data_IF_640422673600
#
_entry.id   IF_640422673600
#
_cell.length_a   1.000
_cell.length_b   1.000
_cell.length_c   1.000
_cell.angle_alpha   90.00
_cell.angle_beta   90.00
_cell.angle_gamma   90.00
#
_symmetry.space_group_name_H-M   'P 1'
#
loop_
_entity.id
_entity.type
_entity.pdbx_description
1 polymer ?
#
# COMPACT_ATOMS: atom_id res chain seq x y z
N UNK A 1 -23.49 27.05 -26.71
CA UNK A 1 -25.04 26.14 -27.51
C UNK A 1 -24.49 25.03 -28.48
N UNK A 2 -23.32 24.51 -28.48
CA UNK A 2 -22.97 24.01 -29.35
C UNK A 2 -22.57 22.49 -28.50
N UNK A 3 -22.61 22.01 -27.14
CA UNK A 3 -22.49 20.50 -26.24
C UNK A 3 -22.83 19.67 -26.70
N UNK A 4 -24.03 19.72 -27.67
CA UNK A 4 -24.95 18.45 -28.24
C UNK A 4 -25.05 18.49 -29.28
N UNK A 5 -23.88 18.50 -30.16
CA UNK A 5 -23.84 17.63 -31.63
C UNK A 5 -23.83 16.36 -31.20
N UNK A 6 -25.44 16.00 -31.93
CA UNK A 6 -25.78 14.47 -31.58
C UNK A 6 -24.86 13.56 -32.44
N UNK A 7 -23.77 13.15 -32.05
CA UNK A 7 -23.05 12.22 -32.62
C UNK A 7 -23.91 11.16 -33.26
N UNK A 8 -24.72 10.85 -34.31
CA UNK A 8 -25.90 9.70 -34.73
C UNK A 8 -24.57 8.85 -35.01
N UNK A 9 -23.86 7.89 -34.15
CA UNK A 9 -23.02 7.01 -33.72
C UNK A 9 -24.34 5.78 -34.12
N UNK A 10 -25.10 5.09 -34.20
CA UNK A 10 -25.78 3.68 -33.99
C UNK A 10 -25.54 2.91 -33.38
N UNK A 11 -25.58 3.37 -31.78
CA UNK A 11 -25.28 2.99 -30.53
C UNK A 11 -26.66 1.86 -30.81
N UNK A 12 -26.05 0.56 -30.86
CA UNK A 12 -26.85 -0.80 -30.22
C UNK A 12 -27.06 -0.38 -29.09
N UNK A 13 -28.31 -0.98 -28.67
CA UNK A 13 -28.95 -0.88 -27.15
C UNK A 13 -28.63 -2.14 -26.79
N UNK A 14 -28.13 -2.45 -25.64
CA UNK A 14 -27.63 -3.63 -25.02
C UNK A 14 -28.48 -4.36 -24.55
N UNK A 15 -28.88 -5.24 -24.74
CA UNK A 15 -30.25 -6.12 -24.06
C UNK A 15 -29.82 -6.00 -22.72
N UNK A 16 -31.25 -6.35 -21.37
CA UNK A 16 -31.07 -6.27 -20.22
C UNK A 16 -30.12 -7.41 -19.78
N UNK A 17 -30.02 -8.57 -20.41
CA UNK A 17 -29.58 -9.94 -20.56
C UNK A 17 -27.77 -10.07 -20.86
N UNK A 18 -27.88 -9.26 -21.57
CA UNK A 18 -26.21 -8.70 -22.65
C UNK A 18 -25.61 -7.85 -21.10
N UNK A 19 -26.36 -6.70 -20.66
CA UNK A 19 -25.90 -6.02 -19.56
C UNK A 19 -25.46 -6.80 -18.32
N UNK A 20 -26.80 -7.76 -17.98
CA UNK A 20 -26.57 -8.40 -17.13
C UNK A 20 -25.18 -9.63 -17.26
N UNK A 21 -25.10 -10.50 -17.81
CA UNK A 21 -24.26 -11.05 -18.28
C UNK A 21 -22.74 -10.39 -17.97
N UNK A 22 -22.71 -9.39 -18.70
CA UNK A 22 -21.00 -8.38 -18.66
C UNK A 22 -20.59 -8.03 -17.47
N UNK A 23 -21.96 -7.28 -16.88
CA UNK A 23 -22.21 -7.18 -15.01
C UNK A 23 -21.23 -8.46 -14.12
N UNK A 24 -21.60 -9.80 -14.65
CA UNK A 24 -21.34 -11.22 -13.63
C UNK A 24 -19.75 -11.47 -13.90
N UNK A 25 -19.65 -11.52 -15.40
CA UNK A 25 -18.12 -11.45 -16.36
C UNK A 25 -16.98 -10.40 -14.92
N UNK A 26 -17.37 -9.41 -15.15
CA UNK A 26 -16.57 -8.31 -13.95
C UNK A 26 -16.73 -8.61 -12.62
N UNK A 27 -17.86 -8.70 -12.00
CA UNK A 27 -18.66 -8.90 -10.43
C UNK A 27 -17.67 -10.46 -10.15
N UNK A 28 -17.58 -11.18 -10.64
CA UNK A 28 -17.19 -12.58 -10.20
C UNK A 28 -15.73 -12.59 -9.87
N UNK A 29 -15.02 -12.19 -10.97
CA UNK A 29 -13.46 -12.47 -11.02
C UNK A 29 -13.05 -11.30 -9.86
N UNK A 30 -13.70 -10.12 -9.49
CA UNK A 30 -13.53 -9.37 -8.79
C UNK A 30 -13.85 -9.86 -7.11
N UNK A 31 -15.04 -9.96 -6.79
CA UNK A 31 -15.70 -10.58 -5.93
C UNK A 31 -14.77 -11.91 -5.45
N UNK A 32 -14.23 -12.75 -6.34
CA UNK A 32 -13.07 -13.45 -6.25
C UNK A 32 -11.76 -13.63 -5.65
N UNK A 33 -11.46 -12.63 -6.55
CA UNK A 33 -10.10 -12.08 -5.59
C UNK A 33 -10.69 -10.77 -4.37
N UNK A 34 -11.36 -10.55 -4.08
CA UNK A 34 -11.54 -9.83 -2.37
C UNK A 34 -11.81 -11.13 -1.80
N UNK A 35 -12.42 -12.15 -2.10
CA UNK A 35 -12.82 -13.15 -1.20
C UNK A 35 -11.70 -14.18 -0.70
N UNK A 36 -10.58 -14.05 -1.30
CA UNK A 36 -8.95 -14.87 -1.41
C UNK A 36 -8.38 -13.85 -0.71
N UNK A 37 -8.19 -12.51 -1.14
CA UNK A 37 -7.57 -11.82 0.45
C UNK A 37 -8.39 -11.88 1.66
N UNK A 38 -9.73 -12.12 2.18
CA UNK A 38 -10.53 -12.46 3.19
C UNK A 38 -10.20 -13.70 3.78
N UNK A 39 -9.64 -14.89 3.32
CA UNK A 39 -9.61 -16.10 3.39
C UNK A 39 -8.13 -15.89 3.94
N UNK A 40 -7.53 -14.82 3.45
CA UNK A 40 -5.76 -15.38 3.62
C UNK A 40 -5.69 -14.76 5.58
N UNK A 41 -7.27 -13.88 5.86
CA UNK A 41 -7.27 -13.65 6.89
C UNK A 41 -7.57 -15.15 8.00
N UNK A 42 -8.60 -15.66 7.48
CA UNK A 42 -9.19 -17.33 8.29
C UNK A 42 -7.69 -18.01 8.39
N UNK A 43 -7.10 -17.86 7.30
CA UNK A 43 -5.71 -18.77 7.43
C UNK A 43 -4.56 -17.79 8.58
N UNK A 44 -4.81 -17.08 8.74
CA UNK A 44 -4.06 -16.33 9.60
C UNK A 44 -4.57 -16.96 11.12
N UNK A 45 -5.97 -16.65 11.12
CA UNK A 45 -6.61 -17.13 12.59
C UNK A 45 -6.87 -18.51 12.98
N UNK A 46 -7.02 -19.33 12.22
CA UNK A 46 -6.86 -20.92 12.13
C UNK A 46 -5.22 -20.77 12.80
N UNK A 47 -4.30 -20.79 12.03
CA UNK A 47 -2.80 -20.74 12.12
C UNK A 47 -1.91 -20.46 13.13
N UNK A 48 -2.41 -19.03 13.50
CA UNK A 48 -2.11 -18.46 14.75
C UNK A 48 -2.17 -19.21 15.91
N UNK A 49 -3.79 -19.21 16.00
CA UNK A 49 -4.43 -20.13 17.34
C UNK A 49 -3.86 -22.09 17.21
N UNK A 50 -3.76 -22.66 16.36
CA UNK A 50 -3.50 -23.78 16.40
C UNK A 50 -1.71 -23.79 16.32
N UNK A 51 -0.44 -23.25 16.08
CA UNK A 51 0.26 -23.11 16.24
C UNK A 51 1.05 -22.82 17.20
N UNK A 52 0.07 -21.51 17.75
CA UNK A 52 0.66 -21.12 19.34
C UNK A 52 0.13 -22.13 20.52
N UNK A 53 -0.31 -22.84 20.27
CA UNK A 53 -1.54 -23.72 21.16
C UNK A 53 -0.49 -24.68 21.15
N UNK A 54 -0.14 -25.26 19.95
CA UNK A 54 0.71 -26.24 19.99
C UNK A 54 2.29 -26.27 20.40
N UNK A 55 3.00 -25.15 20.63
CA UNK A 55 4.09 -24.74 21.40
C UNK A 55 3.81 -25.23 23.00
N UNK A 56 2.86 -24.94 23.36
CA UNK A 56 2.48 -25.64 24.79
C UNK A 56 2.70 -24.48 26.00
N UNK A 57 2.81 -23.13 25.74
CA UNK A 57 3.27 -22.39 26.32
C UNK A 57 2.74 -21.27 26.89
N UNK A 58 1.45 -20.62 25.97
CA UNK A 58 0.40 -19.87 25.79
C UNK A 58 -0.45 -20.65 26.14
N UNK A 59 -1.09 -19.95 26.88
CA UNK A 59 -2.72 -19.89 27.43
C UNK A 59 -3.32 -19.22 26.26
N UNK A 60 -4.75 -19.61 26.23
CA UNK A 60 -5.61 -19.21 25.22
C UNK A 60 -5.97 -17.97 25.29
N UNK A 61 -5.84 -17.21 26.55
CA UNK A 61 -5.84 -15.71 26.44
C UNK A 61 -4.87 -14.85 26.03
N UNK A 62 -3.92 -15.31 26.44
CA UNK A 62 -2.29 -15.01 25.80
C UNK A 62 -2.13 -15.47 24.27
N UNK A 63 -2.93 -16.47 23.69
CA UNK A 63 -3.16 -16.42 22.12
C UNK A 63 -3.73 -15.03 21.75
N UNK A 64 -5.29 -15.54 22.08
CA UNK A 64 -6.28 -14.29 21.58
C UNK A 64 -5.66 -12.60 21.47
N UNK A 65 -4.79 -12.03 22.95
CA UNK A 65 -3.76 -11.26 22.86
C UNK A 65 -3.24 -11.44 22.00
N UNK A 66 -2.30 -12.15 21.45
CA UNK A 66 -1.23 -12.09 20.56
C UNK A 66 -2.32 -11.82 18.81
N UNK A 67 -3.19 -12.61 19.17
CA UNK A 67 -3.87 -12.40 17.68
C UNK A 67 -4.46 -10.99 17.61
N UNK A 68 -5.51 -10.47 18.62
CA UNK A 68 -5.54 -9.39 18.91
C UNK A 68 -4.32 -8.04 18.64
N UNK A 69 -3.42 -8.40 18.86
CA UNK A 69 -2.28 -7.22 18.41
C UNK A 69 -1.30 -7.53 16.76
N UNK A 70 -1.99 -9.03 16.24
CA UNK A 70 -1.67 -9.30 14.96
C UNK A 70 -3.16 -7.98 14.29
N UNK A 71 -4.08 -8.16 14.28
CA UNK A 71 -5.16 -7.78 13.71
C UNK A 71 -5.73 -6.41 13.80
N UNK A 72 -6.06 -5.98 15.15
CA UNK A 72 -6.38 -5.03 15.77
C UNK A 72 -5.34 -3.91 15.81
N UNK A 73 -3.78 -3.97 15.64
CA UNK A 73 -2.89 -3.22 15.81
C UNK A 73 -2.10 -2.86 14.93
N UNK A 74 -1.50 -4.23 14.24
CA UNK A 74 -0.62 -3.80 13.10
C UNK A 74 -1.60 -4.05 11.85
N UNK A 75 -2.15 -4.94 11.39
CA UNK A 75 -3.26 -4.63 10.03
C UNK A 75 -3.71 -3.35 9.95
N UNK A 76 -4.35 -3.15 11.11
CA UNK A 76 -5.00 -1.68 11.22
C UNK A 76 -4.13 -0.53 10.64
N UNK A 77 -2.77 -0.64 11.87
CA UNK A 77 -2.14 0.91 10.98
C UNK A 77 -0.94 0.43 9.97
N UNK A 78 -0.99 -0.85 9.46
CA UNK A 78 -0.42 -1.03 8.33
C UNK A 78 -0.98 -0.59 7.02
N UNK A 79 -2.78 -0.77 7.00
CA UNK A 79 -3.37 -0.17 6.02
C UNK A 79 -3.79 0.70 5.76
N UNK A 80 -3.91 1.75 6.90
CA UNK A 80 -3.96 2.98 7.08
C UNK A 80 -3.34 4.05 5.75
N UNK A 81 -1.97 3.93 5.68
CA UNK A 81 -1.44 4.69 4.48
C UNK A 81 -1.77 3.96 3.32
N UNK A 82 -1.92 2.96 3.46
CA UNK A 82 -2.23 1.46 1.97
C UNK A 82 -3.71 2.35 1.39
N UNK A 83 -4.98 2.93 2.37
CA UNK A 83 -6.13 3.47 1.90
C UNK A 83 -6.21 4.64 0.89
N UNK A 84 -5.17 5.66 1.41
CA UNK A 84 -4.57 6.25 0.47
C UNK A 84 -4.47 6.23 -1.28
N UNK A 85 -3.56 5.49 -1.50
CA UNK A 85 -3.18 4.17 -2.10
C UNK A 85 -3.96 3.67 -3.41
N UNK A 86 -5.09 2.98 -2.35
CA UNK A 86 -6.74 3.01 -2.71
C UNK A 86 -7.25 3.50 -3.37
N UNK A 87 -7.67 4.94 -2.90
CA UNK A 87 -8.34 5.93 -2.84
C UNK A 87 -7.87 6.37 -4.50
N UNK A 88 -6.33 6.70 -4.90
CA UNK A 88 -5.96 7.26 -5.83
C UNK A 88 -5.66 6.08 -7.05
N UNK A 89 -5.83 4.52 -6.97
CA UNK A 89 -6.42 3.59 -7.67
C UNK A 89 -7.62 3.74 -8.14
N UNK A 90 -8.71 3.89 -7.16
CA UNK A 90 -10.15 3.67 -7.66
C UNK A 90 -10.60 5.57 -8.37
N UNK A 91 -9.99 6.47 -8.13
CA UNK A 91 -10.33 7.45 -9.07
C UNK A 91 -9.08 7.86 -10.66
N UNK A 92 -8.05 6.49 -10.29
CA UNK A 92 -7.57 6.80 -12.04
C UNK A 92 -7.95 5.29 -12.73
N UNK A 93 -8.69 4.16 -12.19
CA UNK A 93 -9.28 3.43 -13.14
C UNK A 93 -10.02 3.81 -14.06
N UNK A 94 -10.80 4.40 -13.94
CA UNK A 94 -12.01 5.36 -15.24
C UNK A 94 -11.26 5.53 -15.84
N UNK A 95 -10.40 6.59 -16.00
CA UNK A 95 -9.45 7.29 -16.83
C UNK A 95 -8.43 6.57 -17.61
N UNK A 96 -8.23 5.75 -16.71
CA UNK A 96 -7.54 4.51 -18.11
C UNK A 96 -8.37 3.59 -18.75
N UNK A 97 -9.17 3.53 -17.92
CA UNK A 97 -9.83 2.49 -19.07
C UNK A 97 -10.68 3.20 -20.38
N UNK A 98 -11.31 4.89 -20.04
CA UNK A 98 -11.01 5.34 -20.96
C UNK A 98 -10.46 5.71 -22.16
N UNK A 99 -8.82 5.78 -21.64
CA UNK A 99 -7.90 5.68 -22.74
C UNK A 99 -7.66 4.34 -23.31
N UNK A 100 -7.94 3.18 -22.82
CA UNK A 100 -7.61 1.65 -23.02
C UNK A 100 -8.94 1.96 -24.32
N UNK A 101 -9.88 2.12 -24.56
CA UNK A 101 -11.35 2.25 -25.46
C UNK A 101 -11.00 3.24 -26.49
N UNK A 102 -9.91 4.17 -26.48
CA UNK A 102 -9.86 5.10 -27.53
C UNK A 102 -8.56 4.47 -28.17
N UNK A 103 -7.57 3.39 -27.57
CA UNK A 103 -6.50 3.28 -27.91
C UNK A 103 -5.44 4.30 -27.80
N UNK A 104 -5.24 5.19 -26.70
CA UNK A 104 -4.26 5.77 -26.11
C UNK A 104 -3.21 5.25 -25.46
N UNK A 105 -2.47 4.69 -26.11
CA UNK A 105 -1.51 3.97 -25.49
C UNK A 105 -0.54 4.42 -24.46
N UNK A 106 0.09 5.85 -25.45
CA UNK A 106 1.17 6.58 -25.00
C UNK A 106 0.10 7.04 -23.44
N UNK A 107 -0.83 8.00 -23.60
CA UNK A 107 -1.85 8.31 -22.34
C UNK A 107 -1.74 7.19 -21.21
N UNK A 108 -1.89 5.96 -21.56
CA UNK A 108 -2.18 4.94 -20.54
C UNK A 108 -1.10 4.57 -19.76
N UNK A 109 0.35 4.74 -20.65
CA UNK A 109 1.39 4.52 -20.40
C UNK A 109 1.57 5.66 -19.15
N UNK A 110 1.73 6.83 -19.61
CA UNK A 110 2.02 7.82 -18.72
C UNK A 110 1.24 7.74 -17.68
N UNK A 111 -0.27 7.75 -17.60
CA UNK A 111 -1.00 7.64 -16.41
C UNK A 111 -0.82 6.72 -15.48
N UNK A 112 -0.52 5.47 -15.98
CA UNK A 112 0.25 4.41 -15.03
C UNK A 112 1.07 4.47 -14.41
N UNK A 113 2.69 5.01 -15.34
CA UNK A 113 3.88 5.54 -14.59
C UNK A 113 3.77 6.38 -12.97
N UNK A 114 2.48 7.72 -13.46
CA UNK A 114 2.46 8.87 -12.28
C UNK A 114 1.75 8.03 -11.24
N UNK A 115 0.98 7.35 -11.64
CA UNK A 115 -0.15 6.14 -10.54
C UNK A 115 0.76 5.19 -9.52
N UNK A 116 1.52 4.64 -10.13
CA UNK A 116 2.75 3.96 -9.76
C UNK A 116 3.84 4.52 -8.84
N UNK A 117 4.29 5.84 -9.58
CA UNK A 117 5.21 6.50 -8.61
C UNK A 117 4.52 7.53 -7.32
N UNK A 118 3.11 8.12 -7.62
CA UNK A 118 2.65 8.77 -6.26
C UNK A 118 2.83 7.84 -5.24
N UNK A 119 1.88 6.50 -5.39
CA UNK A 119 1.97 5.22 -5.01
C UNK A 119 3.25 4.66 -3.99
N UNK A 120 4.35 4.82 -4.77
CA UNK A 120 5.37 4.82 -4.06
C UNK A 120 6.06 6.31 -2.97
N UNK A 121 5.98 7.35 -3.79
CA UNK A 121 5.77 8.13 -3.22
C UNK A 121 4.92 8.60 -1.84
N UNK A 122 4.15 7.84 -1.33
CA UNK A 122 3.63 8.21 -0.37
C UNK A 122 3.54 6.51 0.99
N UNK A 123 3.81 5.44 0.21
CA UNK A 123 4.00 3.88 0.86
C UNK A 123 5.21 3.90 1.31
N UNK A 124 5.98 4.33 0.83
CA UNK A 124 7.81 4.10 1.36
C UNK A 124 8.10 4.67 2.58
N UNK A 125 7.78 6.52 2.29
CA UNK A 125 8.11 6.97 3.80
C UNK A 125 7.05 6.79 5.06
N UNK A 126 5.83 6.09 4.82
CA UNK A 126 5.00 5.58 5.50
C UNK A 126 5.39 4.35 5.79
N UNK A 127 6.16 3.21 5.55
CA UNK A 127 6.53 1.95 5.88
C UNK A 127 7.69 2.45 6.63
N UNK A 128 8.71 2.98 6.26
CA UNK A 128 10.02 3.93 7.29
C UNK A 128 9.22 4.57 8.39
N UNK A 129 8.49 5.15 8.45
CA UNK A 129 8.19 6.20 9.66
C UNK A 129 7.37 5.41 10.48
N UNK A 130 6.74 3.99 10.15
CA UNK A 130 5.92 2.74 10.65
C UNK A 130 7.00 2.16 11.62
N UNK A 131 8.21 1.63 10.82
CA UNK A 131 9.36 0.57 10.97
C UNK A 131 10.21 1.80 12.00
N UNK A 132 10.41 2.99 11.89
CA UNK A 132 10.63 3.44 12.61
C UNK A 132 10.19 4.13 14.31
N UNK A 133 8.94 4.93 14.07
CA UNK A 133 8.39 5.28 15.30
C UNK A 133 6.96 4.39 15.53
N UNK A 134 7.33 3.07 15.31
CA UNK A 134 6.08 2.05 15.34
C UNK A 134 5.61 1.80 16.69
N UNK A 135 6.45 1.33 17.75
CA UNK A 135 6.33 1.05 19.01
C UNK A 135 5.65 2.56 19.56
N UNK A 136 6.37 4.15 19.39
CA UNK A 136 5.74 5.19 20.09
C UNK A 136 4.58 5.56 19.66
N UNK A 137 4.18 5.28 18.02
CA UNK A 137 3.02 5.39 17.51
C UNK A 137 2.13 4.44 18.71
N UNK A 138 1.79 3.38 18.88
CA UNK A 138 1.69 2.46 19.75
C UNK A 138 1.19 3.03 20.92
N UNK A 139 2.22 3.49 21.58
CA UNK A 139 2.16 3.85 22.64
C UNK A 139 1.54 5.04 22.79
N UNK A 140 1.76 5.96 21.83
CA UNK A 140 0.72 7.18 21.50
C UNK A 140 -0.57 7.02 21.43
N UNK A 141 -1.47 6.24 20.72
CA UNK A 141 -2.41 5.11 19.92
C UNK A 141 -2.86 4.92 21.83
N UNK A 142 -2.27 4.02 22.45
CA UNK A 142 -2.63 2.43 23.48
C UNK A 142 -1.85 2.94 24.36
N UNK A 143 -2.00 3.99 25.30
CA UNK A 143 -1.12 4.25 26.59
C UNK A 143 -0.81 2.96 27.26
N UNK A 144 -2.24 2.38 27.50
CA UNK A 144 -2.29 1.28 28.44
C UNK A 144 -1.59 0.14 27.90
N UNK A 145 -2.06 -0.06 26.63
CA UNK A 145 -1.82 -1.81 25.53
C UNK A 145 -0.95 -1.21 24.37
N UNK A 146 0.18 -0.92 24.86
CA UNK A 146 1.18 -0.63 23.81
C UNK A 146 2.20 -1.68 23.50
N UNK A 147 1.99 -3.06 23.69
CA UNK A 147 2.08 -4.39 22.92
C UNK A 147 2.36 -4.22 21.86
N UNK A 148 3.33 -4.97 20.96
CA UNK A 148 3.08 -5.58 19.42
C UNK A 148 3.95 -4.29 18.79
N UNK A 149 4.56 -3.62 19.24
CA UNK A 149 5.39 -2.47 18.37
C UNK A 149 6.68 -3.14 17.65
N UNK A 150 6.70 -4.25 18.11
CA UNK A 150 7.85 -5.19 17.59
C UNK A 150 6.91 -5.63 15.78
N UNK A 151 5.58 -6.13 16.07
CA UNK A 151 5.18 -6.79 14.91
C UNK A 151 5.03 -5.06 13.63
N UNK A 152 4.82 -4.04 14.33
CA UNK A 152 4.57 -3.11 13.00
C UNK A 152 6.23 -2.83 12.96
N UNK A 153 6.89 -2.62 13.95
CA UNK A 153 8.43 -2.69 12.77
C UNK A 153 9.04 -3.19 11.63
N UNK A 154 8.46 -5.02 12.14
CA UNK A 154 9.04 -5.74 11.15
C UNK A 154 8.01 -5.74 10.18
N UNK A 155 6.89 -6.07 10.31
CA UNK A 155 5.80 -5.91 9.38
C UNK A 155 5.69 -4.26 8.47
N UNK A 156 6.63 -3.68 9.03
CA UNK A 156 6.12 -1.95 7.92
C UNK A 156 6.65 -1.99 6.45
N UNK A 157 7.25 -3.25 6.27
CA UNK A 157 7.84 -2.86 5.24
C UNK A 157 6.75 -3.62 3.85
N UNK A 158 5.53 -4.40 4.96
CA UNK A 158 4.66 -4.85 4.16
C UNK A 158 3.47 -3.53 3.47
N UNK A 159 3.62 -2.61 4.09
CA UNK A 159 2.92 -1.61 3.38
C UNK A 159 2.89 -1.32 1.93
N UNK A 160 4.60 -1.00 1.57
CA UNK A 160 5.11 -0.74 0.18
C UNK A 160 4.60 -1.97 -0.57
N UNK A 161 4.61 -3.10 -0.27
CA UNK A 161 3.69 -4.63 -1.39
C UNK A 161 2.45 -4.37 -1.28
N UNK A 162 2.11 -4.13 -0.33
CA UNK A 162 0.96 -3.97 0.01
C UNK A 162 -0.06 -3.03 -1.26
N UNK A 163 0.77 -1.59 -0.85
CA UNK A 163 0.02 -0.27 -1.87
C UNK A 163 0.61 -0.67 -3.33
N UNK A 164 1.52 -1.42 -3.76
CA UNK A 164 1.85 -1.75 -5.09
C UNK A 164 1.40 -2.76 -5.21
N UNK A 165 0.65 -3.80 -4.80
CA UNK A 165 -0.51 -4.87 -4.92
C UNK A 165 -1.73 -3.75 -5.55
N UNK A 166 -2.35 -3.61 -4.52
CA UNK A 166 -3.82 -2.66 -4.32
C UNK A 166 -3.82 -1.64 -5.86
N UNK A 167 -2.72 -0.57 -6.00
CA UNK A 167 -2.76 -0.13 -7.41
C UNK A 167 -2.58 -1.30 -8.64
N UNK A 168 -1.59 -2.23 -8.38
CA UNK A 168 -1.22 -2.87 -9.82
C UNK A 168 -2.73 -3.23 -10.29
N UNK A 169 -3.67 -4.07 -8.74
CA UNK A 169 -5.06 -4.96 -9.35
C UNK A 169 -5.84 -3.61 -9.81
N UNK A 170 -5.76 -2.19 -8.98
CA UNK A 170 -7.01 -1.34 -10.03
C UNK A 170 -6.63 -0.94 -11.74
N UNK A 171 -5.21 -1.08 -11.71
CA UNK A 171 -4.79 -0.64 -13.08
C UNK A 171 -4.88 -1.69 -14.11
N UNK A 172 -4.79 -3.14 -13.42
CA UNK A 172 -5.52 -4.62 -14.43
C UNK A 172 -6.90 -4.04 -14.63
N UNK A 173 -7.57 -3.95 -13.39
CA UNK A 173 -9.03 -3.84 -13.35
C UNK A 173 -9.29 -3.08 -14.98
N UNK A 174 -8.54 -1.64 -14.75
CA UNK A 174 -8.93 -0.60 -15.95
C UNK A 174 -8.71 -1.28 -17.20
N UNK A 175 -7.63 -1.73 -17.40
CA UNK A 175 -7.42 -2.56 -19.02
C UNK A 175 -7.88 -3.44 -19.14
N UNK A 176 -9.00 -4.13 -18.07
CA UNK A 176 -10.27 -5.26 -18.79
C UNK A 176 -9.48 -6.49 -17.65
N UNK A 177 -8.14 -6.65 -17.27
CA UNK A 177 -7.10 -7.81 -17.05
C UNK A 177 -7.87 -8.26 -15.27
N UNK A 178 -9.31 -8.54 -15.49
CA UNK A 178 -9.74 -8.71 -13.95
C UNK A 178 -9.28 -10.01 -13.18
N UNK A 179 -9.15 -10.85 -14.20
CA UNK A 179 -9.19 -12.11 -13.09
C UNK A 179 -7.24 -12.33 -12.90
N UNK A 180 -6.29 -11.34 -13.17
CA UNK A 180 -5.26 -11.74 -12.80
C UNK A 180 -4.65 -11.15 -11.76
N UNK A 181 -5.01 -10.33 -10.99
CA UNK A 181 -5.10 -10.12 -9.58
C UNK A 181 -5.58 -10.97 -8.66
N UNK A 182 -6.61 -11.57 -9.07
CA UNK A 182 -7.16 -12.71 -8.08
C UNK A 182 -5.98 -14.31 -8.43
N UNK A 183 -5.73 -14.48 -9.32
CA UNK A 183 -5.19 -15.37 -9.18
C UNK A 183 -3.41 -15.10 -8.60
N UNK A 184 -2.75 -13.87 -8.62
CA UNK A 184 -1.98 -13.61 -8.24
C UNK A 184 -1.94 -13.58 -6.52
N UNK A 185 -3.16 -13.05 -6.00
CA UNK A 185 -3.20 -13.25 -4.96
C UNK A 185 -3.60 -14.63 -4.09
N UNK A 186 -3.94 -15.35 -4.58
CA UNK A 186 -4.07 -16.87 -4.78
C UNK A 186 -2.21 -17.56 -4.18
N UNK A 187 -1.95 -17.47 -5.30
CA UNK A 187 -0.35 -17.63 -5.01
C UNK A 187 0.39 -16.59 -3.75
N UNK A 188 -0.05 -15.83 -3.82
CA UNK A 188 0.63 -15.38 -2.77
C UNK A 188 0.06 -15.99 -1.35
N UNK A 189 -1.29 -16.00 -1.28
CA UNK A 189 -1.73 -16.75 0.19
C UNK A 189 -1.89 -18.27 0.08
N UNK A 190 -1.13 -19.14 -0.82
CA UNK A 190 -0.61 -20.57 -1.35
C UNK A 190 0.84 -20.22 -0.40
N UNK A 191 1.85 -19.38 -0.92
CA UNK A 191 2.92 -19.34 -0.25
C UNK A 191 3.19 -18.29 0.99
N UNK A 192 1.96 -18.01 1.38
CA UNK A 192 1.77 -18.10 3.28
C UNK A 192 1.34 -18.92 4.06
N UNK A 193 0.95 -20.42 3.42
CA UNK A 193 0.96 -21.33 4.44
C UNK A 193 1.53 -21.92 4.74
N UNK A 194 3.07 -22.24 4.55
CA UNK A 194 4.42 -22.86 4.78
C UNK A 194 5.18 -22.22 5.65
N UNK A 195 5.40 -20.71 4.98
CA UNK A 195 6.13 -19.51 6.43
C UNK A 195 5.20 -19.87 7.41
N UNK A 196 3.83 -19.61 7.56
CA UNK A 196 3.32 -19.19 9.00
C UNK A 196 3.07 -20.55 9.47
N UNK A 197 3.07 -21.86 9.12
CA UNK A 197 3.10 -23.15 9.72
C UNK A 197 4.58 -23.43 10.20
N UNK A 198 5.61 -22.91 9.76
CA UNK A 198 7.20 -23.06 10.13
C UNK A 198 8.00 -21.90 11.56
N UNK A 199 7.24 -20.55 10.61
CA UNK A 199 7.74 -19.38 11.77
C UNK A 199 6.82 -19.20 12.91
N UNK A 200 5.74 -19.50 13.08
CA UNK A 200 4.93 -19.56 14.08
C UNK A 200 5.11 -20.53 15.24
N UNK A 201 5.91 -21.47 14.64
CA UNK A 201 6.02 -22.52 15.63
C UNK A 201 7.25 -22.39 16.18
N UNK A 202 7.97 -21.45 16.04
CA UNK A 202 9.35 -21.39 16.71
C UNK A 202 9.17 -19.86 17.66
N UNK A 203 9.43 -20.55 19.18
CA UNK A 203 8.64 -19.58 20.13
C UNK A 203 9.68 -18.31 20.31
N UNK A 204 10.80 -18.20 19.93
CA UNK A 204 11.21 -16.88 20.10
C UNK A 204 10.66 -15.97 18.70
N UNK A 205 9.95 -16.55 17.45
CA UNK A 205 9.74 -15.60 16.27
C UNK A 205 7.46 -16.09 16.53
N UNK A 206 7.37 -16.66 17.15
CA UNK A 206 5.94 -16.82 17.53
C UNK A 206 4.99 -16.16 16.33
N UNK A 207 4.28 -14.83 17.00
CA UNK A 207 3.02 -13.97 16.58
C UNK A 207 3.98 -13.51 14.78
N UNK A 208 5.09 -12.76 15.51
CA UNK A 208 6.18 -12.15 14.56
C UNK A 208 6.55 -13.22 12.98
N UNK A 209 6.06 -14.54 12.85
CA UNK A 209 5.77 -15.24 11.86
C UNK A 209 4.97 -15.55 10.84
N UNK A 210 3.53 -14.59 11.70
CA UNK A 210 2.52 -14.35 10.90
C UNK A 210 3.08 -12.68 9.95
N UNK A 211 3.33 -12.18 10.80
CA UNK A 211 3.91 -11.05 10.38
C UNK A 211 4.40 -10.88 8.69
N UNK A 212 5.74 -12.04 8.96
CA UNK A 212 6.39 -11.98 7.78
C UNK A 212 5.72 -12.83 7.03
N UNK A 213 5.01 -13.75 7.40
CA UNK A 213 4.37 -14.53 6.00
C UNK A 213 3.18 -13.66 5.02
N UNK A 214 2.61 -12.60 5.84
CA UNK A 214 1.80 -11.82 5.26
C UNK A 214 2.81 -10.61 4.42
N UNK A 215 3.84 -11.00 4.49
CA UNK A 215 4.54 -9.61 4.04
C UNK A 215 4.99 -10.60 3.00
N UNK A 216 5.89 -11.71 2.71
CA UNK A 216 5.75 -12.78 1.58
C UNK A 216 4.95 -12.62 1.07
N UNK A 217 3.59 -13.22 1.45
CA UNK A 217 2.45 -13.25 0.67
C UNK A 217 1.90 -11.63 -0.61
N UNK A 218 2.46 -10.50 0.46
CA UNK A 218 2.24 -9.46 -0.48
C UNK A 218 3.39 -9.15 -1.21
N UNK A 219 5.02 -9.35 -1.25
CA UNK A 219 5.78 -9.61 -2.00
C UNK A 219 5.35 -10.25 -3.34
N UNK A 220 4.87 -11.59 -3.06
CA UNK A 220 4.29 -12.25 -4.29
C UNK A 220 3.41 -11.57 -5.02
N UNK A 221 2.07 -11.60 -4.50
CA UNK A 221 1.36 -10.88 -4.80
C UNK A 221 1.58 -9.74 -5.54
N UNK A 222 2.08 -8.85 -5.17
CA UNK A 222 2.52 -7.12 -5.98
C UNK A 222 3.42 -7.93 -7.22
N UNK A 223 4.38 -8.29 -7.08
CA UNK A 223 5.42 -8.43 -8.39
C UNK A 223 5.06 -9.45 -9.14
N UNK A 224 3.81 -10.17 -9.17
CA UNK A 224 3.22 -10.92 -9.80
C UNK A 224 2.23 -9.78 -10.67
N UNK A 225 1.64 -8.77 -9.73
CA UNK A 225 0.49 -8.02 -10.35
C UNK A 225 1.40 -7.10 -11.27
N UNK A 226 2.42 -6.38 -10.72
CA UNK A 226 3.47 -5.40 -11.48
C UNK A 226 3.63 -5.85 -12.47
N UNK A 227 4.45 -7.05 -12.59
CA UNK A 227 4.61 -8.44 -13.86
C UNK A 227 4.00 -8.24 -15.04
N UNK A 228 2.55 -8.41 -14.37
CA UNK A 228 1.46 -8.60 -15.34
C UNK A 228 0.49 -7.31 -15.91
N UNK A 229 0.58 -6.27 -15.11
CA UNK A 229 0.71 -4.61 -15.66
C UNK A 229 1.36 -4.10 -16.33
N UNK A 230 2.91 -4.42 -16.78
CA UNK A 230 3.61 -4.30 -17.31
C UNK A 230 3.35 -5.20 -18.59
N UNK A 231 3.54 -6.36 -18.59
CA UNK A 231 2.85 -7.11 -19.84
C UNK A 231 1.14 -6.56 -20.72
N UNK A 232 0.67 -5.98 -19.59
CA UNK A 232 -0.79 -5.40 -20.42
C UNK A 232 -1.07 -4.15 -20.96
N UNK A 233 0.24 -3.26 -20.29
CA UNK A 233 -0.15 -1.85 -20.34
C UNK A 233 1.33 -1.53 -20.93
N UNK A 234 2.59 -2.46 -21.62
CA UNK A 234 4.04 -1.53 -22.12
C UNK A 234 4.39 -0.74 -21.46
N UNK A 235 3.51 -0.37 -20.38
CA UNK A 235 4.34 0.29 -19.33
C UNK A 235 6.06 0.10 -19.02
N UNK A 236 6.95 1.30 -19.16
CA UNK A 236 8.48 1.10 -18.65
C UNK A 236 8.58 2.09 -17.77
N UNK A 237 8.08 1.73 -16.19
CA UNK A 237 8.32 2.45 -14.95
C UNK A 237 9.89 3.36 -14.44
N UNK A 238 9.78 4.66 -14.81
CA UNK A 238 11.42 4.54 -14.12
C UNK A 238 11.38 4.19 -12.32
N UNK A 239 12.26 3.22 -12.78
CA UNK A 239 12.20 2.90 -11.32
C UNK A 239 13.43 3.94 -10.21
N UNK A 240 14.07 4.67 -10.73
CA UNK A 240 14.71 5.45 -10.11
C UNK A 240 13.99 6.81 -9.38
N UNK A 241 12.57 7.01 -10.24
CA UNK A 241 11.74 8.29 -9.65
C UNK A 241 11.18 7.63 -8.59
N UNK A 242 10.56 5.99 -9.23
CA UNK A 242 9.42 5.49 -8.26
C UNK A 242 9.92 4.99 -7.11
N UNK A 243 11.12 4.22 -7.40
CA UNK A 243 12.07 3.79 -5.92
C UNK A 243 13.24 4.53 -5.35
N UNK A 244 13.88 4.80 -5.79
CA UNK A 244 15.59 4.87 -5.59
C UNK A 244 15.27 6.34 -4.55
N UNK A 245 14.40 7.06 -5.53
CA UNK A 245 14.33 9.00 -4.61
C UNK A 245 13.73 8.65 -3.45
N UNK A 246 12.52 8.24 -3.54
CA UNK A 246 11.15 7.93 -2.21
C UNK A 246 12.64 7.30 -0.88
N UNK A 247 13.09 6.40 -1.46
CA UNK A 247 13.72 5.11 -0.80
C UNK A 247 14.70 6.29 -0.03
N UNK A 248 15.87 6.93 -0.48
CA UNK A 248 16.58 7.73 0.50
C UNK A 248 16.08 8.94 0.81
N UNK A 249 14.79 9.16 0.23
CA UNK A 249 14.63 10.40 1.10
C UNK A 249 13.86 9.97 1.97
N UNK A 250 12.82 8.62 2.09
CA UNK A 250 12.65 8.31 3.40
C UNK A 250 14.04 7.50 4.53
N UNK A 251 14.86 7.33 4.23
CA UNK A 251 15.93 6.71 5.08
C UNK A 251 16.24 7.93 5.87
N UNK A 252 16.78 9.18 5.09
CA UNK A 252 16.78 10.54 5.73
C UNK A 252 15.71 10.78 6.51
N UNK A 253 14.63 10.56 6.28
CA UNK A 253 13.15 11.00 7.16
C UNK A 253 13.26 10.35 8.34
N UNK A 254 13.27 8.78 8.21
CA UNK A 254 13.49 7.70 9.08
C UNK A 254 14.61 8.30 10.59
N UNK A 255 15.74 8.27 10.18
CA UNK A 255 16.57 8.91 10.64
C UNK A 255 16.72 10.09 11.78
N UNK A 256 16.06 11.03 11.05
CA UNK A 256 15.73 12.59 11.85
C UNK A 256 14.36 12.37 12.67
N UNK A 257 13.41 11.66 11.84
CA UNK A 257 12.26 11.12 13.14
C UNK A 257 12.78 10.73 14.46
N UNK A 258 13.76 9.65 14.45
CA UNK A 258 14.44 8.74 15.80
C UNK A 258 14.84 10.01 16.47
N UNK A 259 15.73 10.52 15.64
CA UNK A 259 16.74 11.76 16.81
C UNK A 259 15.89 12.50 16.79
N UNK A 260 14.99 13.12 16.56
CA UNK A 260 14.32 13.88 16.97
C UNK A 260 13.13 14.14 18.16
N UNK A 261 12.50 12.43 18.13
CA UNK A 261 11.83 11.97 18.92
C UNK A 261 12.59 11.97 20.61
N UNK A 262 13.78 10.70 20.10
CA UNK A 262 14.68 10.98 21.35
C UNK A 262 15.26 12.16 21.85
N UNK A 263 15.41 13.18 20.92
CA UNK A 263 15.86 14.62 21.70
C UNK A 263 14.92 15.31 22.74
N UNK A 264 13.28 14.99 21.78
CA UNK A 264 12.16 16.01 22.35
C UNK A 264 11.73 15.07 24.14
N UNK A 265 12.62 13.40 23.85
CA UNK A 265 11.95 12.86 24.96
C UNK A 265 12.62 13.38 26.50
N UNK A 266 14.37 13.76 26.00
CA UNK A 266 15.24 14.18 26.72
C UNK A 266 14.68 15.28 27.42
N UNK A 267 14.09 16.35 26.83
CA UNK A 267 13.42 17.32 27.90
C UNK A 267 12.25 17.38 27.63
N UNK A 268 11.22 16.99 27.27
CA UNK A 268 9.56 16.58 27.96
C UNK A 268 9.27 15.00 27.58
N UNK A 269 9.61 14.74 28.81
CA UNK A 269 8.93 12.89 28.64
C UNK A 269 7.77 12.98 28.56
N UNK A 270 7.16 12.71 27.65
CA UNK A 270 5.75 12.89 27.03
C UNK A 270 5.44 12.07 25.93
N UNK A 271 5.38 10.64 25.77
CA UNK A 271 5.50 10.20 24.24
C UNK A 271 4.42 10.63 22.92
N UNK A 272 3.26 11.26 23.45
CA UNK A 272 2.29 11.54 22.68
C UNK A 272 2.80 12.52 22.08
N UNK A 273 3.44 14.09 23.06
CA UNK A 273 3.99 15.24 21.89
C UNK A 273 5.05 14.69 21.55
N UNK A 274 5.92 13.99 22.12
CA UNK A 274 7.30 13.92 21.23
C UNK A 274 7.30 13.15 19.92
N UNK A 275 6.29 12.13 20.32
CA UNK A 275 5.91 11.14 18.79
C UNK A 275 5.06 12.15 17.96
N UNK A 276 4.41 12.89 18.17
CA UNK A 276 3.52 14.37 17.23
C UNK A 276 4.48 15.17 16.63
N UNK A 277 5.42 15.91 17.57
CA UNK A 277 6.66 16.58 16.77
C UNK A 277 7.46 15.53 16.06
N UNK A 278 7.69 14.73 16.59
CA UNK A 278 9.03 13.77 15.74
C UNK A 278 7.72 13.33 13.92
N UNK A 279 6.46 13.03 14.25
CA UNK A 279 5.79 12.50 12.71
C UNK A 279 6.26 14.36 12.28
N UNK A 280 5.91 15.59 12.91
CA UNK A 280 6.00 16.70 12.07
C UNK A 280 7.25 16.95 11.39
N UNK A 281 8.50 16.81 12.04
CA UNK A 281 9.69 16.89 11.43
C UNK A 281 9.65 15.52 10.70
N UNK A 282 9.45 14.62 10.79
CA UNK A 282 9.42 13.38 9.77
C UNK A 282 8.69 14.25 8.13
N UNK A 283 7.73 14.81 8.48
CA UNK A 283 6.97 15.11 6.94
C UNK A 283 7.64 15.82 6.68
N UNK A 284 8.19 17.21 7.27
CA UNK A 284 9.14 18.72 6.41
C UNK A 284 10.46 17.66 6.55
N UNK A 285 11.17 17.06 6.92
CA UNK A 285 12.65 16.09 6.23
C UNK A 285 12.30 16.07 4.73
N UNK A 286 11.05 14.73 5.27
CA UNK A 286 10.68 13.88 4.02
C UNK A 286 10.49 15.07 2.80
N UNK A 287 9.86 15.96 2.52
CA UNK A 287 9.34 16.87 1.58
C UNK A 287 11.21 17.84 1.38
N UNK A 288 11.72 18.18 2.07
CA UNK A 288 12.87 18.70 1.81
C UNK A 288 14.03 17.43 1.06
N UNK A 289 13.81 16.63 1.87
CA UNK A 289 14.63 15.47 0.86
C UNK A 289 14.28 15.22 -0.44
N UNK A 290 12.78 15.04 -0.59
CA UNK A 290 12.79 14.77 -1.75
C UNK A 290 12.44 15.86 -2.91
N UNK A 291 12.42 16.96 -2.29
CA UNK A 291 13.00 18.45 -3.34
C UNK A 291 14.72 18.47 -3.48
N UNK A 292 15.49 17.97 -2.45
CA UNK A 292 16.77 17.58 -2.92
C UNK A 292 17.49 16.78 -3.61
N UNK A 293 16.69 15.24 -3.45
CA UNK A 293 16.95 14.68 -4.56
C UNK A 293 16.14 14.93 -6.50
N UNK A 294 14.97 15.69 -6.53
CA UNK A 294 14.28 15.88 -7.47
C UNK A 294 14.04 14.88 -8.09
N UNK A 295 12.84 14.29 -6.60
CA UNK A 295 12.30 13.41 -6.63
C UNK A 295 10.69 13.77 -7.13
N UNK A 296 10.57 14.53 -6.76
CA UNK A 296 8.89 15.12 -8.06
C UNK A 296 8.78 15.08 -9.60
N UNK A 297 7.94 14.38 -9.68
CA UNK A 297 8.25 15.11 -11.59
C UNK A 297 7.05 16.57 -11.36
N UNK A 298 6.84 16.81 -12.30
CA UNK A 298 6.10 18.06 -12.83
C UNK A 298 4.93 17.75 -12.60
N UNK A 299 4.09 16.67 -13.66
CA UNK A 299 2.88 15.25 -13.70
C UNK A 299 2.36 15.10 -12.02
N UNK A 300 3.20 14.73 -11.21
CA UNK A 300 2.86 14.13 -9.91
C UNK A 300 2.32 15.40 -9.18
N UNK A 301 2.70 16.61 -9.36
CA UNK A 301 2.22 17.60 -8.65
C UNK A 301 1.04 18.98 -9.17
N UNK A 302 0.79 17.77 -10.86
CA UNK A 302 -0.34 18.47 -11.37
C UNK A 302 -2.03 17.36 -10.60
N UNK A 303 -1.08 16.92 -9.70
CA UNK A 303 -2.47 15.90 -9.11
C UNK A 303 -2.85 15.97 -7.83
N UNK A 304 -2.08 16.49 -7.44
CA UNK A 304 -2.49 17.39 -6.22
C UNK A 304 -2.74 18.84 -5.91
N UNK A 305 -4.16 18.53 -4.93
CA UNK A 305 -4.22 19.92 -4.37
C UNK A 305 -3.53 21.25 -4.16
N UNK A 306 -3.41 22.54 -4.97
CA UNK A 306 -2.15 23.53 -4.47
C UNK A 306 -1.28 23.36 -5.34
N UNK A 307 -1.06 22.05 -6.24
CA UNK A 307 0.07 21.75 -7.02
C UNK A 307 0.36 23.01 -7.87
N UNK A 308 -0.12 23.75 -8.57
CA UNK A 308 0.49 24.63 -9.36
C UNK A 308 1.15 25.70 -8.98
N UNK A 309 0.98 26.12 -7.11
CA UNK A 309 1.74 27.07 -6.72
C UNK A 309 2.77 26.29 -6.05
N UNK A 310 3.16 24.93 -5.81
CA UNK A 310 4.60 24.48 -5.66
C UNK A 310 5.45 24.28 -6.33
N UNK A 311 4.71 23.79 -7.83
CA UNK A 311 5.38 24.12 -8.97
C UNK A 311 6.21 25.52 -9.59
N UNK A 312 5.27 26.28 -9.58
CA UNK A 312 5.73 27.54 -9.56
C UNK A 312 7.31 28.00 -8.48
N UNK A 313 6.91 27.41 -7.22
CA UNK A 313 8.01 27.56 -6.56
C UNK A 313 9.24 26.60 -6.84
N UNK A 314 8.86 25.36 -7.23
CA UNK A 314 10.15 24.28 -7.29
C UNK A 314 10.69 25.08 -8.77
N UNK A 315 10.13 25.38 -9.95
CA UNK A 315 10.73 26.26 -11.00
C UNK A 315 11.76 26.95 -10.30
N UNK A 316 11.35 28.25 -9.28
CA UNK A 316 11.96 29.11 -9.01
C UNK A 316 13.44 28.76 -8.58
N UNK A 317 13.25 27.66 -7.96
CA UNK A 317 14.45 27.32 -7.38
C UNK A 317 15.50 25.86 -8.61
N UNK A 318 14.96 25.86 -9.77
CA UNK A 318 15.99 25.35 -10.37
C UNK A 318 15.84 23.40 -9.63
N UNK A 319 14.29 23.34 -9.11
CA UNK A 319 14.18 21.39 -9.05
C UNK A 319 13.89 20.70 -9.84
N UNK A 320 12.99 21.24 -10.17
CA UNK A 320 11.40 20.51 -11.38
C UNK A 320 12.13 20.81 -12.67
#
# INVERSE_FOLDING_TARGET
>A
MELFAEDKKDYRVETSREITSNLFKIAIPVITGTAIFSMTNLIDMVMVNSRLAAIGTYTAEEIDALYGQLTGKYVTLSTMPVAISTALATAVIPSIAGSVVRKEHELVQAKVDTTLRLTMIISIPAAIGLGALGPQILQMLFPNYSDGGMLIRVGSISVVFLALSQISTGVLQGVGKVNAPAWNALWGSIAKIPVNYFLIAIPEINIIGAVISTTVCYIIASLLNFRALIKATGVRPDFVGMLVKPSIASIIMGVFSLLSYHLFYKFMPSNLVCTLLAIVVAIVVFVVAMICVKGFAREDLQMVPMGGKIIRFLEKINRI
#
